data_IF_985136832975
#
_entry.id   IF_985136832975
#
_cell.length_a   1.000
_cell.length_b   1.000
_cell.length_c   1.000
_cell.angle_alpha   90.00
_cell.angle_beta   90.00
_cell.angle_gamma   90.00
#
_symmetry.space_group_name_H-M   'P 1'
#
loop_
_entity.id
_entity.type
_entity.pdbx_description
1 polymer ?
#
# COMPACT_ATOMS: atom_id res chain seq x y z
N UNK A 1 -40.66 -15.03 56.29
CA UNK A 1 -39.47 -14.28 57.45
C UNK A 1 -39.01 -14.78 58.32
N UNK A 2 -37.60 -14.85 57.21
CA UNK A 2 -36.70 -15.56 58.28
C UNK A 2 -35.50 -14.63 58.66
N UNK A 3 -34.38 -14.89 59.45
CA UNK A 3 -33.83 -13.81 59.81
C UNK A 3 -32.46 -14.16 59.36
N UNK A 4 -31.58 -13.17 58.82
CA UNK A 4 -30.49 -12.81 58.22
C UNK A 4 -29.60 -12.90 59.36
N UNK A 5 -28.75 -13.91 59.35
CA UNK A 5 -27.33 -13.85 60.29
C UNK A 5 -26.30 -12.67 59.87
N UNK A 6 -26.30 -12.44 60.75
CA UNK A 6 -24.74 -11.24 60.64
C UNK A 6 -23.62 -11.82 60.99
N UNK A 7 -22.51 -12.02 60.33
CA UNK A 7 -20.92 -12.37 61.19
C UNK A 7 -20.27 -11.22 60.67
N UNK A 8 -19.65 -10.80 62.08
CA UNK A 8 -18.77 -9.90 62.07
C UNK A 8 -17.39 -10.90 61.32
N UNK A 9 -16.59 -10.15 60.72
CA UNK A 9 -15.25 -10.56 60.23
C UNK A 9 -14.63 -9.29 61.00
N UNK A 10 -13.43 -10.15 62.08
CA UNK A 10 -12.49 -9.78 62.94
C UNK A 10 -11.59 -9.24 62.27
N UNK A 11 -10.59 -8.70 61.85
CA UNK A 11 -9.26 -8.54 60.92
C UNK A 11 -8.27 -8.70 62.09
N UNK A 12 -7.34 -9.76 62.10
CA UNK A 12 -6.43 -9.87 62.78
C UNK A 12 -4.94 -8.86 62.40
N UNK A 13 -4.34 -8.55 63.34
CA UNK A 13 -3.23 -7.87 63.14
C UNK A 13 -1.94 -8.55 62.74
N UNK A 14 -1.03 -8.16 62.03
CA UNK A 14 0.32 -9.23 61.81
C UNK A 14 1.40 -8.24 61.61
N UNK A 15 2.39 -7.80 62.63
CA UNK A 15 3.61 -7.10 62.13
C UNK A 15 4.50 -7.68 60.09
N UNK A 16 4.27 -6.56 59.25
CA UNK A 16 5.49 -6.61 58.62
C UNK A 16 6.14 -6.25 58.87
N UNK A 17 7.57 -7.04 58.49
CA UNK A 17 8.98 -6.13 58.76
C UNK A 17 9.01 -6.23 57.68
N UNK A 18 9.95 -4.92 57.21
CA UNK A 18 10.36 -4.00 55.80
C UNK A 18 11.40 -4.57 55.71
N UNK A 19 11.53 -5.63 54.77
CA UNK A 19 12.03 -5.86 53.41
C UNK A 19 11.86 -4.77 52.34
N UNK A 20 12.87 -3.99 52.17
CA UNK A 20 13.25 -3.13 50.52
C UNK A 20 13.11 -4.25 49.18
N UNK A 21 12.39 -4.46 48.26
CA UNK A 21 12.90 -4.71 47.36
C UNK A 21 13.95 -4.21 46.79
N UNK A 22 15.33 -5.27 46.52
CA UNK A 22 16.14 -5.15 45.59
C UNK A 22 15.77 -4.08 44.45
N UNK A 23 16.95 -3.48 44.26
CA UNK A 23 17.13 -2.32 42.87
C UNK A 23 17.39 -2.84 41.77
N UNK A 24 16.35 -3.81 41.06
CA UNK A 24 16.41 -4.75 39.97
C UNK A 24 17.31 -3.64 38.89
N UNK A 25 18.75 -3.63 39.12
CA UNK A 25 19.69 -3.02 38.30
C UNK A 25 19.04 -3.43 36.49
N UNK A 26 18.45 -3.43 35.90
CA UNK A 26 17.71 -3.52 34.54
C UNK A 26 19.15 -2.77 33.55
N UNK A 27 19.83 -3.86 33.19
CA UNK A 27 20.74 -2.80 32.24
C UNK A 27 20.51 -2.35 30.91
N UNK A 28 20.91 -0.95 31.40
CA UNK A 28 20.69 -0.37 29.83
C UNK A 28 21.84 -0.67 28.53
N UNK A 29 22.08 -1.95 28.62
CA UNK A 29 22.61 -2.91 27.68
C UNK A 29 21.89 -3.18 26.33
N UNK A 30 20.70 -3.46 26.62
CA UNK A 30 19.94 -4.13 25.74
C UNK A 30 19.66 -3.15 24.81
N UNK A 31 19.85 -1.99 24.91
CA UNK A 31 19.20 -0.60 24.52
C UNK A 31 20.33 -0.56 23.23
N UNK A 32 21.64 0.06 23.91
CA UNK A 32 22.84 0.07 23.15
C UNK A 32 23.56 -1.10 22.46
N UNK A 33 22.78 -2.38 22.76
CA UNK A 33 23.66 -3.58 21.72
C UNK A 33 22.70 -3.68 20.10
N UNK A 34 21.38 -3.68 20.55
CA UNK A 34 20.54 -3.02 19.20
C UNK A 34 21.30 -2.17 18.33
N UNK A 35 21.91 -0.93 18.79
CA UNK A 35 22.18 0.26 17.66
C UNK A 35 23.85 -0.15 17.39
N UNK A 36 24.45 -0.96 17.70
CA UNK A 36 25.53 -1.78 17.57
C UNK A 36 26.01 -2.24 16.21
N UNK A 37 24.66 -3.19 16.07
CA UNK A 37 24.37 -4.35 14.98
C UNK A 37 23.79 -3.06 13.67
N UNK A 38 24.64 -2.29 13.04
CA UNK A 38 24.53 -2.17 12.05
C UNK A 38 23.50 -2.85 10.93
N UNK A 39 22.58 -2.59 9.87
CA UNK A 39 21.43 -3.28 9.03
C UNK A 39 22.91 -4.43 8.34
N UNK A 40 23.27 -5.58 8.99
CA UNK A 40 23.31 -6.13 7.90
C UNK A 40 22.53 -6.99 6.92
N UNK A 41 22.07 -6.35 6.02
CA UNK A 41 20.91 -6.45 4.73
C UNK A 41 21.42 -5.31 3.61
N UNK A 42 21.42 -5.54 2.50
CA UNK A 42 21.75 -4.74 1.27
C UNK A 42 20.91 -3.22 1.43
N UNK A 43 21.41 -2.51 1.38
CA UNK A 43 20.97 -0.85 1.82
C UNK A 43 19.74 -0.42 0.97
N UNK A 44 18.36 -0.87 1.27
CA UNK A 44 17.28 -0.56 0.35
C UNK A 44 16.83 0.98 0.35
N UNK A 45 17.92 1.81 -0.49
CA UNK A 45 17.32 3.25 -0.79
C UNK A 45 16.44 3.25 -1.30
N UNK A 46 15.15 3.93 -0.66
CA UNK A 46 13.93 3.96 -0.95
C UNK A 46 13.92 5.93 -1.82
N UNK A 47 14.20 5.66 -3.27
CA UNK A 47 13.95 6.85 -3.88
C UNK A 47 11.94 7.10 -3.89
N UNK A 48 11.61 7.58 -3.10
CA UNK A 48 9.88 8.02 -2.96
C UNK A 48 9.93 8.81 -4.61
N UNK A 49 11.16 9.66 -4.75
CA UNK A 49 10.86 10.14 -5.82
C UNK A 49 10.41 9.93 -7.26
N UNK A 50 10.65 8.10 -7.85
CA UNK A 50 11.17 7.62 -8.67
C UNK A 50 9.60 7.11 -8.93
N UNK A 51 8.32 6.78 -8.22
CA UNK A 51 7.21 6.42 -8.28
C UNK A 51 6.18 7.05 -9.99
N UNK A 52 5.83 6.38 -10.39
CA UNK A 52 5.45 7.01 -11.64
C UNK A 52 4.05 6.90 -11.85
N UNK A 53 3.50 7.37 -12.41
CA UNK A 53 1.84 8.36 -12.48
C UNK A 53 0.90 7.30 -13.06
N UNK A 54 0.04 6.95 -12.04
CA UNK A 54 -0.85 6.28 -11.89
C UNK A 54 -1.85 6.49 -13.03
N UNK A 55 -2.45 5.86 -13.98
CA UNK A 55 -4.09 6.26 -15.07
C UNK A 55 -4.86 5.93 -14.21
N UNK A 56 -6.04 7.09 -14.66
CA UNK A 56 -7.34 6.85 -13.74
C UNK A 56 -7.74 5.38 -14.50
N UNK A 57 -8.77 4.54 -13.84
CA UNK A 57 -9.58 3.95 -14.31
C UNK A 57 -10.30 4.11 -15.92
N UNK A 58 -10.23 5.00 -16.32
CA UNK A 58 -10.98 5.02 -17.67
C UNK A 58 -9.81 5.04 -18.48
N UNK A 59 -8.76 5.28 -18.53
CA UNK A 59 -7.95 5.51 -19.28
C UNK A 59 -7.31 3.71 -19.09
N UNK A 60 -6.99 3.68 -18.39
CA UNK A 60 -6.81 1.54 -17.99
C UNK A 60 -8.03 0.65 -18.75
N UNK A 61 -8.94 1.56 -19.03
CA UNK A 61 -9.99 0.83 -19.87
C UNK A 61 -9.86 0.95 -21.29
N UNK A 62 -9.73 2.18 -21.61
CA UNK A 62 -9.65 2.48 -22.59
C UNK A 62 -8.44 2.04 -23.63
N UNK A 63 -7.07 1.41 -22.80
CA UNK A 63 -5.62 1.21 -22.79
C UNK A 63 -6.11 -0.26 -23.22
N UNK A 64 -7.12 -1.25 -21.97
CA UNK A 64 -7.00 -2.05 -22.18
C UNK A 64 -7.97 -2.68 -23.55
N UNK A 65 -9.19 -1.98 -23.76
CA UNK A 65 -10.49 -2.35 -25.18
C UNK A 65 -9.52 -1.76 -25.70
N UNK A 66 -8.92 -0.84 -26.42
CA UNK A 66 -7.98 -0.49 -27.39
C UNK A 66 -7.15 -1.54 -28.11
N UNK A 67 -6.64 -2.82 -27.07
CA UNK A 67 -5.50 -3.44 -27.19
C UNK A 67 -5.86 -4.55 -27.46
N UNK A 68 -7.07 -5.07 -26.66
CA UNK A 68 -7.97 -6.18 -27.11
C UNK A 68 -8.59 -6.16 -28.15
N UNK A 69 -9.02 -5.16 -28.98
CA UNK A 69 -9.41 -4.87 -30.29
C UNK A 69 -8.79 -4.94 -31.37
N UNK A 70 -7.36 -4.41 -30.68
CA UNK A 70 -6.19 -4.79 -32.28
C UNK A 70 -6.16 -6.18 -32.19
N UNK A 71 -5.75 -6.77 -30.80
CA UNK A 71 -5.85 -8.29 -31.05
C UNK A 71 -6.59 -9.25 -31.52
N UNK A 72 -7.89 -9.06 -31.26
CA UNK A 72 -8.79 -9.72 -32.17
C UNK A 72 -8.76 -9.72 -33.73
N UNK A 73 -8.64 -8.36 -34.22
CA UNK A 73 -8.55 -8.03 -35.75
C UNK A 73 -7.33 -8.82 -36.43
N UNK A 74 -6.34 -9.32 -35.68
CA UNK A 74 -5.38 -10.29 -36.27
C UNK A 74 -6.07 -11.43 -36.09
N UNK A 75 -6.90 -12.25 -35.83
CA UNK A 75 -7.59 -13.75 -35.57
C UNK A 75 -8.03 -13.80 -36.99
N UNK A 76 -7.13 -15.09 -38.10
CA UNK A 76 -7.35 -15.16 -39.26
C UNK A 76 -7.95 -16.97 -38.52
N UNK A 77 -8.99 -17.34 -39.37
CA UNK A 77 -9.93 -18.40 -39.34
C UNK A 77 -11.01 -18.62 -40.94
N UNK A 78 -10.89 -19.82 -41.27
CA UNK A 78 -11.47 -19.97 -42.65
C UNK A 78 -12.77 -20.28 -42.14
N UNK A 79 -13.18 -21.06 -40.44
CA UNK A 79 -14.12 -21.39 -40.14
C UNK A 79 -15.21 -20.32 -39.40
N UNK A 80 -16.14 -19.04 -40.05
CA UNK A 80 -16.57 -18.30 -38.95
C UNK A 80 -16.63 -18.81 -37.90
N UNK A 81 -17.73 -19.53 -37.61
CA UNK A 81 -17.60 -20.15 -36.06
C UNK A 81 -16.75 -20.05 -35.46
N UNK A 82 -15.23 -21.00 -35.65
CA UNK A 82 -14.27 -20.87 -34.59
C UNK A 82 -13.48 -19.61 -34.99
N UNK A 83 -13.49 -18.32 -36.02
CA UNK A 83 -13.09 -16.97 -35.71
C UNK A 83 -13.89 -16.09 -34.80
N UNK A 84 -15.19 -16.47 -34.84
CA UNK A 84 -15.84 -15.69 -33.75
C UNK A 84 -15.48 -15.85 -32.49
N UNK A 85 -15.15 -17.13 -32.20
CA UNK A 85 -15.09 -17.32 -31.23
C UNK A 85 -13.95 -17.21 -31.00
N UNK A 86 -12.59 -17.44 -31.52
CA UNK A 86 -11.22 -16.93 -31.18
C UNK A 86 -11.16 -15.06 -30.97
N UNK A 87 -11.49 -14.96 -31.82
CA UNK A 87 -11.91 -13.00 -31.70
C UNK A 87 -12.41 -12.88 -30.26
N UNK A 88 -13.37 -13.25 -30.05
CA UNK A 88 -14.09 -12.60 -28.76
C UNK A 88 -13.13 -12.98 -27.70
N UNK A 89 -12.56 -14.54 -27.82
CA UNK A 89 -11.90 -15.21 -26.52
C UNK A 89 -10.51 -14.05 -26.20
N UNK A 90 -10.06 -13.88 -27.58
CA UNK A 90 -8.69 -13.25 -27.55
C UNK A 90 -9.12 -11.62 -27.28
N UNK A 91 -10.25 -10.85 -27.08
CA UNK A 91 -10.72 -9.83 -26.43
C UNK A 91 -10.83 -9.61 -25.22
N UNK A 92 -11.59 -10.88 -24.59
CA UNK A 92 -11.79 -11.04 -23.22
C UNK A 92 -10.15 -11.27 -22.63
N UNK A 93 -9.68 -12.05 -23.12
CA UNK A 93 -7.63 -12.52 -22.35
C UNK A 93 -7.12 -11.30 -22.13
N UNK A 94 -7.06 -10.51 -23.57
CA UNK A 94 -6.03 -9.71 -23.80
C UNK A 94 -6.52 -8.42 -22.66
N UNK A 95 -7.81 -7.91 -23.01
CA UNK A 95 -8.40 -6.83 -21.69
C UNK A 95 -8.01 -6.90 -20.27
N UNK A 96 -8.36 -8.61 -19.82
CA UNK A 96 -7.70 -8.55 -18.61
C UNK A 96 -6.53 -9.35 -18.46
N UNK A 97 -5.82 -8.88 -19.26
CA UNK A 97 -4.26 -9.41 -19.25
C UNK A 97 -3.67 -7.90 -18.98
N UNK A 98 -3.97 -7.42 -20.28
CA UNK A 98 -3.67 -5.70 -19.70
C UNK A 98 -3.75 -5.17 -18.62
N UNK A 99 -5.29 -5.21 -17.87
CA UNK A 99 -6.10 -4.55 -16.79
C UNK A 99 -5.03 -5.41 -15.53
N UNK A 100 -4.90 -6.16 -15.57
CA UNK A 100 -4.60 -7.25 -14.40
C UNK A 100 -2.86 -7.45 -14.18
N UNK A 101 -2.03 -6.93 -15.61
CA UNK A 101 -0.80 -7.17 -15.25
C UNK A 101 -0.53 -5.44 -15.21
N UNK A 102 -1.02 -4.55 -15.68
CA UNK A 102 -1.51 -2.94 -15.38
C UNK A 102 -1.16 -2.41 -13.79
N UNK A 103 -1.67 -3.25 -13.16
CA UNK A 103 -2.67 -3.73 -12.01
C UNK A 103 -1.56 -3.96 -10.43
N UNK A 104 -0.89 -4.88 -11.04
CA UNK A 104 0.68 -5.45 -10.50
C UNK A 104 1.86 -4.67 -10.78
N UNK A 105 2.18 -4.34 -11.93
CA UNK A 105 3.04 -3.56 -12.06
C UNK A 105 2.94 -2.54 -11.31
N UNK A 106 1.50 -1.58 -11.13
CA UNK A 106 1.76 -0.35 -10.10
C UNK A 106 2.23 -0.92 -8.71
N UNK A 107 1.59 -2.03 -8.26
CA UNK A 107 1.88 -2.60 -6.91
C UNK A 107 3.16 -2.92 -6.55
N UNK A 108 3.98 -3.56 -7.76
CA UNK A 108 5.40 -3.88 -7.59
C UNK A 108 6.09 -2.69 -7.34
N UNK A 109 5.83 -1.53 -8.28
CA UNK A 109 7.10 0.28 -8.11
C UNK A 109 6.26 0.34 -6.66
N UNK A 110 5.31 0.04 -6.01
CA UNK A 110 5.52 0.60 -4.21
C UNK A 110 6.49 -0.02 -3.51
N UNK A 111 7.37 0.13 -2.45
CA UNK A 111 7.69 -0.54 -1.68
C UNK A 111 7.13 -1.22 -0.53
N UNK A 112 8.11 -2.22 -0.63
CA UNK A 112 6.85 -3.34 0.37
C UNK A 112 7.37 -3.10 2.12
N UNK A 113 6.41 -2.13 3.16
CA UNK A 113 6.54 -0.87 4.12
C UNK A 113 7.76 -2.38 5.00
N UNK A 114 7.37 -3.84 5.07
CA UNK A 114 8.20 -4.66 6.17
C UNK A 114 9.88 -4.97 5.75
N UNK A 115 10.39 -3.91 4.51
CA UNK A 115 11.35 -4.19 4.35
C UNK A 115 12.24 -2.63 4.38
N UNK A 116 11.67 -1.54 4.65
CA UNK A 116 11.72 -0.20 4.54
C UNK A 116 12.56 -0.53 5.97
N UNK A 117 13.40 0.60 6.15
CA UNK A 117 13.92 1.35 7.45
C UNK A 117 12.84 1.64 8.24
N UNK A 118 13.50 1.32 9.56
CA UNK A 118 12.17 1.96 10.92
C UNK A 118 12.11 3.17 10.35
N UNK A 119 12.72 4.20 9.78
CA UNK A 119 12.56 5.58 10.07
C UNK A 119 11.50 5.88 9.02
N UNK A 120 11.94 5.12 7.68
CA UNK A 120 11.11 5.65 7.08
C UNK A 120 9.66 4.89 6.93
N UNK A 121 9.69 3.57 7.39
CA UNK A 121 8.27 3.44 8.18
C UNK A 121 7.65 4.40 8.95
N UNK A 122 7.94 5.20 9.92
CA UNK A 122 7.53 5.92 10.26
C UNK A 122 7.09 7.15 9.75
N UNK A 123 8.08 7.82 8.80
CA UNK A 123 8.08 8.58 7.55
C UNK A 123 6.56 8.49 6.97
N UNK A 124 6.33 7.03 6.56
CA UNK A 124 5.14 6.97 5.61
C UNK A 124 4.22 6.54 6.66
N UNK A 125 3.88 6.31 7.76
CA UNK A 125 2.67 6.19 8.64
C UNK A 125 2.29 7.80 9.13
N UNK A 126 3.62 8.39 9.71
CA UNK A 126 3.07 10.00 9.61
C UNK A 126 2.22 10.71 8.61
N UNK A 127 3.05 10.44 6.90
CA UNK A 127 2.37 11.26 5.84
C UNK A 127 1.30 10.44 5.79
N UNK A 128 0.55 9.33 5.39
CA UNK A 128 -0.10 8.64 4.92
C UNK A 128 -0.78 7.28 5.22
N UNK A 129 -0.10 7.57 6.52
CA UNK A 129 -0.49 5.83 7.41
C UNK A 129 -0.34 4.64 6.71
N UNK A 130 0.47 3.72 7.37
CA UNK A 130 0.67 2.28 7.01
C UNK A 130 -0.27 1.59 6.66
N UNK A 131 -1.79 1.93 7.49
CA UNK A 131 -2.98 0.83 7.07
C UNK A 131 -3.53 1.06 6.14
N UNK A 132 -3.70 2.22 5.75
CA UNK A 132 -4.07 3.01 4.19
C UNK A 132 -3.41 2.45 3.46
N UNK A 133 -2.28 2.59 3.28
CA UNK A 133 -1.06 2.04 2.14
C UNK A 133 -1.15 0.58 1.87
N UNK A 134 -1.18 -0.13 3.12
CA UNK A 134 -1.05 -1.48 2.57
C UNK A 134 -3.12 -2.28 1.91
N UNK A 135 -3.86 -1.45 2.73
CA UNK A 135 -5.10 -1.41 1.98
C UNK A 135 -5.54 -1.11 1.13
N UNK A 136 -4.49 -0.25 0.16
CA UNK A 136 -4.72 0.54 -1.24
C UNK A 136 -4.39 -0.72 -2.24
N UNK A 137 -3.25 -0.78 -1.95
CA UNK A 137 -2.00 -1.92 -2.38
C UNK A 137 -3.10 -3.36 -2.35
N UNK A 138 -3.37 -3.78 -1.56
CA UNK A 138 -3.98 -4.93 -1.49
C UNK A 138 -5.45 -4.90 -2.60
N UNK A 139 -5.92 -3.70 -2.48
CA UNK A 139 -7.82 -3.70 -3.10
C UNK A 139 -7.25 -4.03 -4.84
N UNK A 140 -5.81 -3.15 -4.90
CA UNK A 140 -5.21 -3.80 -6.24
C UNK A 140 -4.87 -4.49 -6.92
N UNK A 141 -4.33 -5.08 -5.80
CA UNK A 141 -3.92 -6.76 -5.61
C UNK A 141 -5.36 -7.67 -6.27
N UNK A 142 -6.26 -7.59 -4.95
CA UNK A 142 -7.44 -8.41 -5.43
C UNK A 142 -7.95 -8.23 -6.63
N UNK A 143 -8.19 -6.66 -7.04
CA UNK A 143 -8.69 -6.54 -8.42
C UNK A 143 -8.30 -7.26 -9.65
N UNK A 144 -7.44 -7.00 -9.66
CA UNK A 144 -6.13 -8.33 -10.59
C UNK A 144 -6.35 -9.39 -10.60
N UNK A 145 -6.39 -10.31 -9.25
CA UNK A 145 -7.09 -11.34 -8.92
C UNK A 145 -8.40 -11.81 -9.66
N UNK A 146 -9.36 -10.84 -9.39
CA UNK A 146 -10.71 -10.53 -9.78
C UNK A 146 -10.72 -10.44 -11.17
N UNK A 147 -10.36 -9.61 -11.77
CA UNK A 147 -10.12 -9.53 -13.11
C UNK A 147 -9.86 -10.98 -14.07
N UNK A 148 -8.70 -11.76 -13.58
CA UNK A 148 -8.71 -12.82 -14.40
C UNK A 148 -9.64 -13.91 -14.10
N UNK A 149 -9.76 -13.94 -13.00
CA UNK A 149 -10.88 -15.13 -12.46
C UNK A 149 -12.35 -14.85 -13.45
N UNK A 150 -12.78 -13.54 -13.54
CA UNK A 150 -13.67 -12.97 -14.58
C UNK A 150 -13.36 -13.68 -15.91
N UNK A 151 -12.33 -13.09 -16.55
CA UNK A 151 -12.17 -13.32 -17.46
C UNK A 151 -11.99 -14.88 -17.86
N UNK A 152 -11.30 -15.81 -17.22
CA UNK A 152 -11.33 -17.20 -17.01
C UNK A 152 -12.65 -17.76 -17.60
N UNK A 153 -13.84 -17.13 -16.40
CA UNK A 153 -15.00 -17.96 -16.74
C UNK A 153 -15.82 -17.59 -17.50
N UNK A 154 -15.85 -16.47 -18.41
CA UNK A 154 -16.53 -16.18 -19.55
C UNK A 154 -15.73 -16.32 -20.60
N UNK A 155 -14.35 -16.74 -20.84
CA UNK A 155 -13.46 -17.64 -22.46
C UNK A 155 -13.53 -18.70 -22.21
N UNK A 156 -14.14 -19.67 -20.68
CA UNK A 156 -14.64 -21.02 -20.74
C UNK A 156 -16.48 -21.11 -21.26
N UNK A 157 -16.86 -19.79 -21.32
CA UNK A 157 -18.45 -20.29 -21.60
C UNK A 157 -18.39 -19.59 -23.20
N UNK A 158 -17.35 -18.97 -23.89
CA UNK A 158 -17.60 -18.65 -25.19
C UNK A 158 -16.72 -20.09 -25.58
N UNK A 159 -16.20 -20.46 -25.06
CA UNK A 159 -15.14 -21.94 -25.79
C UNK A 159 -16.36 -22.98 -25.82
N UNK A 160 -16.99 -23.11 -25.32
CA UNK A 160 -17.85 -24.23 -24.92
C UNK A 160 -19.53 -23.70 -25.68
N UNK A 161 -19.55 -22.71 -26.23
CA UNK A 161 -20.83 -22.25 -26.86
C UNK A 161 -20.45 -22.46 -28.30
N UNK A 162 -21.71 -23.36 -28.98
CA UNK A 162 -21.24 -22.94 -30.98
C UNK A 162 -22.30 -21.96 -31.02
N UNK A 163 -23.93 -21.65 -30.62
CA UNK A 163 -23.89 -20.14 -30.77
C UNK A 163 -23.68 -18.77 -30.36
N UNK A 164 -23.45 -17.92 -31.33
CA UNK A 164 -22.96 -16.86 -31.54
C UNK A 164 -23.59 -15.70 -30.53
N UNK A 165 -25.08 -15.66 -30.39
CA UNK A 165 -25.62 -15.03 -30.01
C UNK A 165 -24.72 -15.00 -27.93
N UNK A 166 -24.65 -16.12 -27.75
CA UNK A 166 -24.19 -16.90 -25.96
C UNK A 166 -22.47 -15.99 -25.90
N UNK A 167 -21.83 -16.61 -27.16
CA UNK A 167 -20.36 -15.68 -26.89
C UNK A 167 -20.51 -14.35 -27.10
N UNK A 168 -21.29 -13.64 -28.06
CA UNK A 168 -21.64 -12.13 -27.77
C UNK A 168 -21.88 -11.65 -26.26
N UNK A 169 -23.19 -12.10 -25.62
CA UNK A 169 -23.18 -12.36 -24.51
C UNK A 169 -22.18 -12.38 -22.91
N UNK A 170 -22.01 -13.41 -22.96
CA UNK A 170 -20.45 -13.53 -22.64
C UNK A 170 -19.55 -12.63 -22.45
N UNK A 171 -19.28 -12.14 -23.47
CA UNK A 171 -18.03 -11.25 -23.98
C UNK A 171 -18.61 -9.63 -23.17
N UNK A 172 -20.22 -9.50 -23.49
CA UNK A 172 -20.44 -8.04 -22.80
C UNK A 172 -20.63 -8.52 -21.17
N UNK A 173 -21.13 -9.48 -20.65
CA UNK A 173 -21.04 -9.91 -19.13
C UNK A 173 -19.80 -9.77 -18.76
N UNK A 174 -18.31 -10.51 -19.15
CA UNK A 174 -17.35 -9.96 -18.69
C UNK A 174 -17.03 -8.50 -18.74
N UNK A 175 -16.83 -7.96 -19.91
CA UNK A 175 -16.96 -6.35 -19.59
C UNK A 175 -17.23 -5.61 -18.78
N UNK A 176 -18.99 -6.11 -18.41
CA UNK A 176 -19.41 -5.02 -17.38
C UNK A 176 -19.08 -5.37 -16.17
N UNK A 177 -18.56 -6.96 -15.64
CA UNK A 177 -18.22 -7.03 -14.59
C UNK A 177 -16.59 -6.63 -13.91
N UNK A 178 -15.95 -6.55 -15.27
CA UNK A 178 -14.58 -6.51 -15.23
C UNK A 178 -14.62 -4.70 -15.47
N UNK A 179 -15.34 -3.81 -15.38
CA UNK A 179 -15.58 -2.54 -15.08
C UNK A 179 -16.19 -1.92 -13.87
N UNK A 180 -17.04 -2.95 -13.19
CA UNK A 180 -17.35 -2.52 -12.16
C UNK A 180 -16.37 -2.78 -11.21
N UNK A 181 -15.37 -3.91 -11.41
CA UNK A 181 -14.27 -4.30 -10.51
C UNK A 181 -13.76 -2.58 -10.38
N UNK A 182 -13.19 -2.40 -11.74
CA UNK A 182 -12.38 -1.47 -12.06
C UNK A 182 -13.18 0.10 -11.12
N UNK A 183 -14.38 0.34 -11.11
CA UNK A 183 -15.20 1.18 -10.45
C UNK A 183 -14.62 0.89 -8.84
N UNK A 184 -14.72 -0.41 -8.31
CA UNK A 184 -14.56 -0.20 -7.30
C UNK A 184 -12.42 0.35 -6.54
N UNK A 185 -11.77 -0.33 -7.77
CA UNK A 185 -10.42 0.03 -7.50
C UNK A 185 -10.25 1.45 -8.01
N UNK A 186 -11.12 1.99 -8.24
CA UNK A 186 -10.72 3.63 -9.00
C UNK A 186 -10.27 4.24 -7.56
N UNK A 187 -11.39 4.25 -6.88
CA UNK A 187 -10.60 4.80 -5.43
C UNK A 187 -9.44 4.76 -4.66
N UNK A 188 -9.12 3.89 -4.74
CA UNK A 188 -7.58 3.38 -4.62
C UNK A 188 -6.42 3.42 -5.36
N UNK A 189 -7.02 3.76 -6.96
CA UNK A 189 -6.21 4.45 -7.83
C UNK A 189 -5.53 5.65 -7.54
N UNK A 190 -6.80 6.37 -7.06
CA UNK A 190 -6.52 7.96 -6.92
C UNK A 190 -5.82 8.16 -5.78
N UNK A 191 -6.04 7.47 -4.48
CA UNK A 191 -5.51 7.59 -3.65
C UNK A 191 -4.16 7.78 -3.64
N UNK A 192 -3.89 6.49 -4.18
CA UNK A 192 -1.96 6.29 -4.25
C UNK A 192 -1.62 7.51 -5.51
N UNK A 193 -2.29 7.96 -5.84
CA UNK A 193 -1.46 9.09 -7.02
C UNK A 193 -1.42 10.56 -6.01
N UNK A 194 -2.48 10.40 -5.37
CA UNK A 194 -2.65 11.53 -4.39
C UNK A 194 -1.28 11.48 -3.11
N UNK A 195 -1.22 10.07 -2.94
CA UNK A 195 -0.45 9.52 -1.29
C UNK A 195 1.19 9.56 -2.29
N UNK A 196 1.73 9.25 -3.47
CA UNK A 196 2.81 9.73 -4.36
C UNK A 196 3.28 11.05 -4.20
N UNK A 197 2.39 12.36 -4.81
CA UNK A 197 2.27 13.96 -4.19
C UNK A 197 3.25 13.81 -3.17
N UNK A 198 2.26 13.64 -2.10
CA UNK A 198 3.14 13.87 -0.82
C UNK A 198 4.12 12.86 -0.43
N UNK A 199 4.48 11.67 -0.75
CA UNK A 199 5.61 11.16 -0.66
C UNK A 199 7.29 11.54 -1.17
N UNK A 200 6.74 12.03 -2.33
CA UNK A 200 7.61 12.59 -3.73
C UNK A 200 8.23 13.94 -2.80
N UNK A 201 7.46 14.34 -1.99
CA UNK A 201 8.64 15.76 -0.74
C UNK A 201 8.89 15.50 0.07
N UNK A 202 9.33 14.13 0.51
CA UNK A 202 9.87 13.69 2.00
C UNK A 202 11.42 13.94 2.03
N UNK A 203 11.94 14.17 2.52
CA UNK A 203 13.63 14.53 2.21
C UNK A 203 13.90 13.09 2.32
N UNK A 204 15.25 12.46 1.47
CA UNK A 204 15.68 11.39 1.69
C UNK A 204 17.24 11.37 2.59
N UNK A 205 17.02 10.98 4.04
CA UNK A 205 18.04 10.55 4.71
C UNK A 205 18.83 9.38 4.45
N UNK A 206 19.96 9.41 4.89
CA UNK A 206 21.19 8.46 4.26
C UNK A 206 21.55 8.23 5.84
N UNK A 207 21.11 6.93 6.33
CA UNK A 207 21.58 6.39 7.49
C UNK A 207 23.09 6.60 7.73
N UNK A 208 23.94 5.90 6.45
CA UNK A 208 25.46 5.75 6.55
C UNK A 208 26.07 7.31 6.69
N UNK A 209 25.66 8.02 6.84
CA UNK A 209 25.89 9.61 7.35
C UNK A 209 25.95 10.27 8.12
N UNK A 210 27.04 10.58 9.13
CA UNK A 210 26.87 11.35 10.10
C UNK A 210 25.63 12.62 10.30
N UNK A 211 25.00 11.76 11.40
CA UNK A 211 23.18 12.67 10.82
C UNK A 211 23.25 13.39 12.72
N UNK A 212 23.25 14.60 12.44
CA UNK A 212 23.12 15.53 13.66
C UNK A 212 21.58 15.78 13.75
N UNK A 213 20.93 15.65 14.87
CA UNK A 213 19.50 16.22 15.16
C UNK A 213 19.44 16.78 16.25
N UNK A 214 18.55 18.41 15.82
CA UNK A 214 18.69 19.66 16.32
C UNK A 214 17.05 19.48 17.17
N UNK A 215 16.91 19.41 18.22
CA UNK A 215 15.49 19.53 19.00
C UNK A 215 15.60 20.77 20.03
N UNK A 216 14.38 21.25 19.87
CA UNK A 216 14.05 22.50 21.09
C UNK A 216 12.97 22.59 21.09
N UNK A 217 12.29 24.02 22.27
CA UNK A 217 10.84 24.21 21.84
C UNK A 217 10.82 25.01 20.79
N UNK A 218 9.57 25.30 20.03
CA UNK A 218 9.06 26.22 19.15
C UNK A 218 10.08 27.55 19.03
N UNK A 219 10.01 27.94 18.40
CA UNK A 219 10.72 29.81 18.22
C UNK A 219 11.70 29.95 19.10
N UNK A 220 12.70 28.79 19.37
CA UNK A 220 14.33 28.66 20.15
C UNK A 220 15.06 29.39 19.05
N UNK A 221 14.70 30.27 18.04
CA UNK A 221 16.12 29.84 16.81
C UNK A 221 17.01 28.90 16.36
N UNK A 222 16.00 27.76 16.20
CA UNK A 222 16.92 26.27 15.38
C UNK A 222 17.12 26.84 14.26
N UNK A 223 15.80 26.85 13.22
CA UNK A 223 16.19 27.30 12.04
C UNK A 223 16.77 28.03 11.42
N UNK A 224 17.31 28.98 12.36
CA UNK A 224 18.41 30.05 12.47
C UNK A 224 19.65 29.67 12.59
N UNK A 225 19.84 28.42 13.35
CA UNK A 225 21.21 28.26 13.95
C UNK A 225 21.38 26.83 12.66
N UNK A 226 20.48 26.50 12.22
CA UNK A 226 20.49 25.36 10.48
C UNK A 226 21.13 26.35 9.91
N UNK A 227 20.49 27.31 9.59
CA UNK A 227 20.58 28.31 7.87
C UNK A 227 21.87 28.91 8.33
N UNK A 228 22.54 29.46 9.90
CA UNK A 228 24.31 29.80 9.61
C UNK A 228 24.90 28.79 9.58
N UNK A 229 24.78 27.23 9.78
CA UNK A 229 25.47 26.14 9.06
C UNK A 229 25.54 25.47 8.17
N UNK A 230 24.21 25.87 7.10
CA UNK A 230 24.01 24.70 6.06
C UNK A 230 23.73 26.18 4.84
N UNK A 231 23.75 25.47 3.44
CA UNK A 231 23.18 26.46 2.43
C UNK A 231 22.00 26.38 2.26
N UNK A 232 21.15 25.86 3.18
CA UNK A 232 19.46 25.45 3.38
C UNK A 232 18.82 26.57 3.14
N UNK A 233 18.38 27.51 2.34
CA UNK A 233 16.65 28.02 2.03
C UNK A 233 16.10 28.04 3.37
N UNK A 234 16.02 28.23 4.62
CA UNK A 234 14.82 27.88 5.40
C UNK A 234 13.97 29.32 5.85
N UNK A 235 12.71 29.31 5.42
CA UNK A 235 11.80 30.24 6.02
C UNK A 235 11.97 30.45 7.61
N UNK A 236 12.25 31.53 8.22
CA UNK A 236 12.10 32.03 9.76
C UNK A 236 10.82 32.73 10.14
N UNK A 237 9.71 32.16 10.21
CA UNK A 237 8.22 33.20 10.64
C UNK A 237 8.24 33.05 11.99
N UNK A 238 7.59 34.11 12.31
CA UNK A 238 7.28 34.39 13.94
C UNK A 238 6.36 33.40 14.83
N UNK A 239 5.70 32.41 13.82
CA UNK A 239 5.03 32.08 14.47
C UNK A 239 4.99 29.99 14.46
N UNK A 240 4.77 29.24 16.05
CA UNK A 240 5.43 27.72 16.27
C UNK A 240 5.17 27.22 15.39
N UNK A 241 4.69 27.01 14.28
CA UNK A 241 4.51 26.12 13.71
C UNK A 241 5.37 26.60 12.07
N UNK A 242 6.47 26.68 12.17
CA UNK A 242 7.58 27.25 11.35
C UNK A 242 7.93 25.73 9.96
#
# INVERSE_FOLDING_TARGET
>A
MGPFGQLDFAFPSRHIGRRTPPILNLRAASFEEQWARGPTGAEVKVAWRRLSTILTKDEMLDKAYGRARKASDRVDDPVKVFRVRKQLTRMVQTAADVLSEGLEDKVREWPSLNHLPIFDQAMVDASVGCDLYRHHLSMLTWGSKQIRNIANQNVKKITRSSRFEVMHQARKEAYGRISSIMRRVSSSLQWLNDSRLVLRKLPEIDEANPTIVVCGAPNVGKSAFISSLSSGNMEVNHYPFT
#
